data_IF_629853651073
#
_entry.id   IF_629853651073
#
_cell.length_a   1.000
_cell.length_b   1.000
_cell.length_c   1.000
_cell.angle_alpha   90.00
_cell.angle_beta   90.00
_cell.angle_gamma   90.00
#
_symmetry.space_group_name_H-M   'P 1'
#
loop_
_entity.id
_entity.type
_entity.pdbx_description
1 polymer ?
#
# COMPACT_ATOMS: atom_id res chain seq x y z
N UNK A 1 2.11 9.28 -10.10
CA UNK A 1 2.62 10.37 -10.33
C UNK A 1 0.88 10.84 -10.09
N UNK A 2 0.96 11.73 -8.83
CA UNK A 2 -0.10 12.44 -8.84
C UNK A 2 0.14 14.15 -8.84
N UNK A 3 -1.56 15.02 -9.32
CA UNK A 3 -1.28 16.11 -10.11
C UNK A 3 -1.57 17.00 -8.62
N UNK A 4 -0.96 17.13 -7.30
CA UNK A 4 -0.65 17.91 -5.91
C UNK A 4 0.40 17.45 -5.68
N UNK A 5 0.76 18.69 -5.15
CA UNK A 5 2.73 19.10 -4.36
C UNK A 5 2.88 19.73 -3.30
N UNK A 6 3.82 20.51 -3.09
CA UNK A 6 4.40 21.50 -1.87
C UNK A 6 3.31 22.52 -1.97
N UNK A 7 2.63 23.36 -3.21
CA UNK A 7 1.76 24.24 -3.39
C UNK A 7 0.40 23.62 -2.62
N UNK A 8 0.09 22.19 -2.66
CA UNK A 8 -1.28 21.82 -1.65
C UNK A 8 -0.65 21.16 -0.33
N UNK A 9 0.54 21.75 0.18
CA UNK A 9 0.86 21.40 1.25
C UNK A 9 1.35 19.26 1.76
N UNK A 10 1.62 18.33 0.56
CA UNK A 10 1.99 17.71 0.51
C UNK A 10 3.39 17.57 1.08
N UNK A 11 3.52 16.29 1.88
CA UNK A 11 4.94 15.71 2.33
C UNK A 11 5.14 14.81 2.34
N UNK A 12 6.69 14.14 2.35
CA UNK A 12 7.38 12.85 1.98
C UNK A 12 6.56 12.04 3.34
N UNK A 13 6.05 11.05 2.66
CA UNK A 13 5.59 10.17 3.79
C UNK A 13 4.03 10.20 4.02
N UNK A 14 3.32 11.04 3.73
CA UNK A 14 2.12 11.41 3.64
C UNK A 14 1.33 9.62 3.22
N UNK A 15 0.20 8.98 3.47
CA UNK A 15 -0.06 8.34 3.37
C UNK A 15 -1.18 8.51 1.57
N UNK A 16 -0.98 7.70 1.13
CA UNK A 16 -1.82 7.72 -0.45
C UNK A 16 -2.94 6.53 -0.61
N UNK A 17 -4.55 7.00 -0.27
CA UNK A 17 -5.82 6.77 -0.59
C UNK A 17 -6.45 6.62 -1.53
N UNK A 18 -7.13 5.32 -2.33
CA UNK A 18 -8.14 5.23 -3.33
C UNK A 18 -9.59 4.97 -2.00
N UNK A 19 -10.60 5.33 -3.08
CA UNK A 19 -11.91 4.97 -2.45
C UNK A 19 -12.14 5.76 -1.34
N UNK A 20 -11.36 6.37 -0.89
CA UNK A 20 -11.44 7.43 0.46
C UNK A 20 -10.49 6.47 1.63
N UNK A 21 -10.89 5.16 1.60
CA UNK A 21 -9.95 4.68 2.40
C UNK A 21 -9.14 3.14 2.48
N UNK A 22 -9.05 3.44 1.18
CA UNK A 22 -7.81 2.06 1.22
C UNK A 22 -6.51 2.30 0.65
N UNK A 23 -5.51 2.53 1.39
CA UNK A 23 -4.33 2.71 1.43
C UNK A 23 -3.62 1.90 0.51
N UNK A 24 -2.90 2.79 -0.78
CA UNK A 24 -2.38 2.30 -1.66
C UNK A 24 -0.87 2.01 -1.97
N UNK A 25 -0.18 3.30 -1.22
CA UNK A 25 1.12 3.77 -1.36
C UNK A 25 1.85 4.87 -0.23
N UNK A 26 2.41 5.26 -0.40
CA UNK A 26 2.97 7.00 0.28
C UNK A 26 3.66 7.61 -0.59
N UNK A 27 3.57 8.84 -0.66
CA UNK A 27 4.90 9.87 -0.98
C UNK A 27 5.94 9.80 -0.99
N UNK A 28 6.65 9.42 -1.73
CA UNK A 28 8.70 9.30 -1.73
C UNK A 28 8.81 10.21 -2.13
N UNK A 29 8.33 11.57 -2.53
CA UNK A 29 8.98 12.41 -3.49
C UNK A 29 7.73 13.40 -3.61
N UNK A 30 8.16 14.58 -2.97
CA UNK A 30 7.23 15.86 -3.57
C UNK A 30 8.14 17.07 -4.11
N UNK A 31 7.35 17.41 -5.42
CA UNK A 31 7.55 18.35 -6.48
C UNK A 31 6.62 19.65 -5.97
N UNK A 32 7.00 21.02 -6.50
CA UNK A 32 6.28 22.07 -6.22
C UNK A 32 4.62 21.49 -6.59
N UNK A 33 4.53 21.39 -7.69
CA UNK A 33 3.06 20.78 -8.28
C UNK A 33 2.76 19.68 -8.49
N UNK A 34 3.40 18.38 -8.22
CA UNK A 34 3.15 17.10 -8.47
C UNK A 34 3.96 16.39 -7.32
N UNK A 35 3.62 15.17 -7.42
CA UNK A 35 4.07 14.12 -6.11
C UNK A 35 4.44 12.88 -6.90
N UNK A 36 5.40 11.99 -6.28
CA UNK A 36 5.80 10.54 -6.46
C UNK A 36 4.95 9.80 -5.80
N UNK A 37 4.23 8.75 -6.28
CA UNK A 37 4.09 7.63 -5.09
C UNK A 37 4.43 6.51 -5.49
N UNK A 38 4.93 5.80 -4.10
CA UNK A 38 5.62 4.63 -4.20
C UNK A 38 4.14 3.96 -3.49
N UNK A 39 3.89 2.59 -4.52
CA UNK A 39 2.66 1.69 -4.13
C UNK A 39 3.11 0.69 -3.29
N UNK A 40 2.59 0.39 -2.85
CA UNK A 40 2.41 -1.17 -1.72
C UNK A 40 2.74 -2.25 -2.66
N UNK A 41 2.07 -1.99 -3.65
CA UNK A 41 2.40 -2.75 -4.85
C UNK A 41 3.27 -3.10 -5.71
N UNK A 42 4.57 -2.29 -5.59
CA UNK A 42 5.61 -2.17 -6.19
C UNK A 42 6.24 -3.69 -6.25
N UNK A 43 6.72 -3.71 -7.11
CA UNK A 43 6.91 -5.29 -7.34
C UNK A 43 8.41 -5.94 -6.18
N UNK A 44 8.56 -6.28 -4.97
CA UNK A 44 9.24 -6.59 -4.28
C UNK A 44 9.28 -5.91 -3.31
N UNK A 45 8.24 -4.79 -2.80
CA UNK A 45 8.04 -4.31 -1.71
C UNK A 45 7.42 -5.00 -0.90
N UNK A 46 7.60 -5.21 0.73
CA UNK A 46 7.53 -5.79 1.59
C UNK A 46 6.52 -4.86 2.42
N UNK A 47 5.73 -5.10 2.92
CA UNK A 47 4.23 -4.22 3.37
C UNK A 47 3.55 -5.34 4.83
N UNK A 48 3.89 -5.00 5.52
CA UNK A 48 3.36 -5.84 6.86
C UNK A 48 1.65 -5.45 7.04
N UNK A 49 0.97 -7.08 6.98
CA UNK A 49 -0.74 -6.60 7.41
C UNK A 49 -1.01 -7.72 8.48
N UNK A 50 -2.19 -7.38 8.70
CA UNK A 50 -3.01 -7.98 10.03
C UNK A 50 -3.87 -8.63 8.97
N UNK A 51 -4.07 -10.51 8.90
CA UNK A 51 -5.38 -10.65 8.48
C UNK A 51 -6.78 -10.52 9.14
N UNK A 52 -7.66 -10.06 8.35
CA UNK A 52 -8.88 -10.00 9.11
C UNK A 52 -9.60 -11.29 9.31
N UNK A 53 -9.84 -11.02 10.67
CA UNK A 53 -10.67 -12.46 10.83
C UNK A 53 -10.01 -13.19 11.92
N UNK A 54 -8.36 -12.87 12.25
CA UNK A 54 -7.28 -13.44 13.16
C UNK A 54 -6.41 -12.55 13.82
N UNK A 55 -5.43 -12.57 14.50
CA UNK A 55 -4.27 -11.91 14.57
C UNK A 55 -3.09 -12.49 13.94
N UNK A 56 -3.18 -13.10 13.32
CA UNK A 56 -1.96 -13.13 12.43
C UNK A 56 -1.06 -12.30 11.67
N UNK A 57 -0.12 -11.75 11.80
CA UNK A 57 0.64 -11.09 10.73
C UNK A 57 1.25 -11.58 9.92
N UNK A 58 0.58 -10.97 8.33
CA UNK A 58 1.48 -11.44 7.78
C UNK A 58 2.18 -10.23 6.66
N UNK A 59 3.55 -11.00 5.72
CA UNK A 59 3.97 -10.28 4.72
C UNK A 59 3.33 -10.21 3.38
N UNK A 60 2.92 -9.31 3.07
CA UNK A 60 2.40 -8.75 1.61
C UNK A 60 3.83 -8.47 0.44
N UNK A 61 4.18 -8.85 -0.28
CA UNK A 61 5.03 -9.06 -1.34
C UNK A 61 4.31 -8.04 -2.44
N UNK A 62 4.24 -6.89 -2.84
CA UNK A 62 4.11 -6.35 -4.10
C UNK A 62 4.64 -7.26 -5.42
N UNK A 63 3.54 -7.17 -6.35
CA UNK A 63 3.75 -7.86 -7.58
C UNK A 63 3.61 -7.21 -8.80
N UNK A 64 3.34 -5.82 -8.85
CA UNK A 64 2.35 -4.28 -9.74
C UNK A 64 1.38 -4.55 -10.07
N UNK A 65 0.59 -3.73 -10.62
CA UNK A 65 -0.55 -3.59 -11.07
C UNK A 65 -1.87 -3.85 -9.92
N UNK A 66 -1.41 -3.48 -8.64
CA UNK A 66 -2.17 -3.57 -7.32
C UNK A 66 -2.37 -4.97 -7.01
N UNK A 67 -1.35 -6.09 -7.17
CA UNK A 67 -1.30 -7.32 -7.11
C UNK A 67 -0.21 -7.59 -5.39
N UNK A 68 -0.70 -8.28 -5.27
CA UNK A 68 0.25 -9.14 -4.03
C UNK A 68 0.58 -10.13 -4.04
N UNK A 69 1.43 -10.30 -3.19
CA UNK A 69 1.89 -12.19 -2.69
C UNK A 69 2.29 -12.65 -1.47
N UNK A 70 1.45 -13.38 -1.11
CA UNK A 70 1.71 -13.65 0.67
C UNK A 70 1.95 -15.10 0.89
N UNK A 71 2.33 -15.39 1.64
CA UNK A 71 2.59 -16.90 2.37
C UNK A 71 1.88 -17.11 3.89
N UNK A 72 1.19 -18.22 4.10
CA UNK A 72 -0.08 -18.10 5.12
C UNK A 72 0.32 -19.67 5.74
N UNK A 73 0.39 -19.91 6.88
CA UNK A 73 -0.41 -21.24 7.20
C UNK A 73 -0.92 -21.75 6.36
N UNK A 74 -1.09 -23.48 6.24
CA UNK A 74 -2.26 -24.19 5.81
C UNK A 74 -3.22 -24.12 6.37
N UNK A 75 -3.02 -24.08 7.82
CA UNK A 75 -4.22 -24.36 8.95
C UNK A 75 -5.28 -23.29 9.14
N UNK A 76 -4.31 -21.96 8.44
CA UNK A 76 -4.99 -20.39 8.39
C UNK A 76 -6.03 -20.35 7.93
N UNK A 77 -7.50 -20.31 7.77
CA UNK A 77 -8.59 -20.10 7.08
C UNK A 77 -8.80 -18.13 6.41
N UNK A 78 -8.28 -18.28 5.42
CA UNK A 78 -8.60 -16.88 4.67
C UNK A 78 -9.66 -17.11 3.73
N UNK A 79 -10.91 -16.25 4.27
CA UNK A 79 -12.00 -15.96 2.96
C UNK A 79 -11.45 -15.36 1.86
N UNK A 80 -12.29 -15.62 0.92
CA UNK A 80 -12.30 -15.29 -0.64
C UNK A 80 -12.49 -13.68 -0.34
N UNK A 81 -11.69 -12.46 -0.29
CA UNK A 81 -12.45 -10.86 -0.11
C UNK A 81 -11.65 -10.57 1.04
N UNK A 82 -10.94 -10.97 1.84
CA UNK A 82 -10.49 -10.64 3.49
C UNK A 82 -9.46 -10.21 3.26
#
# INVERSE_FOLDING_TARGET
IIDVGQDGNILEGFPVYTNGNIPIGIISKVYTQTSLVELYSNPGRVTSGILDGSNVSVELIGRGGGNFEMSIPFELIAPKGT
#
